data_IF_233528368849
#
_entry.id   IF_233528368849
#
_cell.length_a   1.000
_cell.length_b   1.000
_cell.length_c   1.000
_cell.angle_alpha   90.00
_cell.angle_beta   90.00
_cell.angle_gamma   90.00
#
_symmetry.space_group_name_H-M   'P 1'
#
loop_
_entity.id
_entity.type
_entity.pdbx_description
1 polymer ?
#
# COMPACT_ATOMS: atom_id res chain seq x y z
N UNK A 1 -9.06 10.09 -36.31
CA UNK A 1 -8.63 10.01 -35.20
C UNK A 1 -7.08 9.73 -36.00
N UNK A 2 -6.21 10.97 -35.92
CA UNK A 2 -4.52 9.82 -36.05
C UNK A 2 -4.85 8.74 -35.03
N UNK A 3 -3.34 8.24 -35.50
CA UNK A 3 -2.92 6.74 -34.27
C UNK A 3 -2.30 7.39 -33.15
N UNK A 4 -1.54 8.82 -33.21
CA UNK A 4 -0.94 9.16 -31.78
C UNK A 4 -2.23 9.71 -31.09
N UNK A 5 -2.74 10.30 -31.91
CA UNK A 5 -4.07 10.85 -30.60
C UNK A 5 -4.50 9.43 -29.90
N UNK A 6 -4.94 7.95 -30.31
CA UNK A 6 -5.18 7.27 -30.17
C UNK A 6 -4.49 6.15 -29.11
N UNK A 7 -3.08 6.55 -29.61
CA UNK A 7 -1.77 6.22 -28.63
C UNK A 7 -2.19 6.68 -27.04
N UNK A 8 -2.41 7.68 -27.26
CA UNK A 8 -1.96 9.06 -26.21
C UNK A 8 -3.22 8.55 -25.78
N UNK A 9 -4.53 8.30 -25.60
CA UNK A 9 -5.98 8.16 -25.29
C UNK A 9 -5.73 6.55 -24.78
N UNK A 10 -5.09 5.90 -25.21
CA UNK A 10 -5.25 3.98 -25.01
C UNK A 10 -4.37 3.71 -23.82
N UNK A 11 -3.05 4.94 -24.13
CA UNK A 11 -1.59 5.00 -22.67
C UNK A 11 -2.71 5.52 -21.10
N UNK A 12 -3.66 6.49 -21.18
CA UNK A 12 -3.88 7.20 -20.60
C UNK A 12 -5.51 6.28 -19.81
N UNK A 13 -5.80 5.24 -20.29
CA UNK A 13 -7.00 4.04 -19.89
C UNK A 13 -6.31 3.05 -18.61
N UNK A 14 -7.22 3.18 -17.72
CA UNK A 14 -7.29 2.47 -16.66
C UNK A 14 -6.98 0.57 -17.79
N UNK A 15 -6.66 -0.11 -16.28
CA UNK A 15 -6.35 -1.48 -16.95
C UNK A 15 -7.45 -2.29 -17.41
N UNK A 16 -8.27 -2.23 -16.89
CA UNK A 16 -10.13 -2.87 -17.45
C UNK A 16 -10.26 -2.36 -18.55
N UNK A 17 -10.49 -0.83 -18.52
CA UNK A 17 -11.27 -0.40 -19.58
C UNK A 17 -9.90 -0.49 -21.33
N UNK A 18 -8.62 -0.40 -20.59
CA UNK A 18 -7.51 -0.95 -21.97
C UNK A 18 -8.15 -1.94 -22.55
N UNK A 19 -8.04 -3.26 -21.64
CA UNK A 19 -8.39 -4.45 -21.60
C UNK A 19 -9.62 -4.52 -22.70
N UNK A 20 -10.39 -4.58 -22.16
CA UNK A 20 -12.16 -4.09 -22.49
C UNK A 20 -12.23 -3.35 -23.89
N UNK A 21 -11.11 -2.50 -24.07
CA UNK A 21 -11.71 -1.65 -25.20
C UNK A 21 -11.05 -2.29 -26.35
N UNK A 22 -9.40 -2.71 -26.04
CA UNK A 22 -8.99 -3.67 -27.28
C UNK A 22 -9.50 -4.64 -27.71
N UNK A 23 -10.85 -5.67 -26.63
CA UNK A 23 -11.07 -6.50 -27.08
C UNK A 23 -11.90 -6.45 -27.86
N UNK A 24 -13.06 -5.31 -27.61
CA UNK A 24 -14.06 -5.05 -28.86
C UNK A 24 -14.02 -4.49 -29.95
N UNK A 25 -13.08 -3.24 -30.02
CA UNK A 25 -12.66 -2.61 -31.07
C UNK A 25 -11.45 -3.32 -31.99
N UNK A 26 -11.65 -4.20 -33.39
CA UNK A 26 -10.48 -4.43 -34.08
C UNK A 26 -9.39 -3.31 -33.94
N UNK A 27 -9.85 -1.92 -34.67
CA UNK A 27 -8.77 -1.08 -35.03
C UNK A 27 -8.25 -0.74 -33.70
N UNK A 28 -8.59 -0.30 -32.36
CA UNK A 28 -7.93 -0.25 -31.40
C UNK A 28 -6.70 -1.42 -30.74
N UNK A 29 -7.54 -2.49 -31.19
CA UNK A 29 -6.82 -3.67 -31.08
C UNK A 29 -5.29 -3.62 -31.58
N UNK A 30 -5.40 -3.33 -32.76
CA UNK A 30 -4.15 -3.06 -33.79
C UNK A 30 -3.35 -2.27 -33.60
N UNK A 31 -4.12 -1.27 -33.33
CA UNK A 31 -3.05 0.02 -32.79
C UNK A 31 -2.39 -0.36 -31.11
N UNK A 32 -2.65 -1.35 -30.47
CA UNK A 32 -2.54 -1.53 -29.08
C UNK A 32 -1.55 -2.75 -29.39
N UNK A 33 -1.85 -3.56 -30.52
CA UNK A 33 -0.46 -4.42 -30.83
C UNK A 33 0.53 -4.26 -31.32
N UNK A 34 0.28 -2.89 -32.38
CA UNK A 34 1.72 -2.60 -33.21
C UNK A 34 2.21 -1.64 -32.10
N UNK A 35 1.68 -1.22 -30.85
CA UNK A 35 2.22 0.07 -30.46
C UNK A 35 2.08 -0.17 -28.66
N UNK A 36 2.27 -2.14 -28.26
CA UNK A 36 1.95 -2.25 -26.72
C UNK A 36 3.05 -1.52 -26.15
N UNK A 37 4.12 -1.59 -26.75
CA UNK A 37 5.16 -1.28 -25.41
C UNK A 37 5.13 0.33 -25.20
N UNK A 38 4.68 0.68 -25.86
CA UNK A 38 4.66 2.28 -25.42
C UNK A 38 3.30 2.67 -24.55
N UNK A 39 2.00 2.31 -24.67
CA UNK A 39 0.92 2.00 -24.44
C UNK A 39 1.26 1.31 -22.92
N UNK A 40 1.46 -0.27 -23.05
CA UNK A 40 1.75 -0.48 -21.34
C UNK A 40 2.59 -0.59 -20.33
N UNK A 41 3.63 0.13 -21.01
CA UNK A 41 4.89 1.10 -19.93
C UNK A 41 4.56 2.08 -19.34
N UNK A 42 3.49 3.49 -20.31
CA UNK A 42 2.68 4.15 -19.86
C UNK A 42 1.79 3.42 -18.73
N UNK A 43 1.04 2.78 -18.78
CA UNK A 43 -0.11 2.09 -17.71
C UNK A 43 0.51 1.56 -16.90
N UNK A 44 1.31 0.97 -17.14
CA UNK A 44 2.13 -0.06 -15.77
C UNK A 44 2.58 0.79 -14.47
N UNK A 45 3.47 1.78 -15.39
CA UNK A 45 4.30 2.80 -14.80
C UNK A 45 2.67 3.73 -13.92
N UNK A 46 1.68 3.99 -14.50
CA UNK A 46 0.79 4.60 -14.09
C UNK A 46 0.01 4.44 -12.38
N UNK A 47 0.12 2.90 -12.69
CA UNK A 47 -0.42 1.92 -11.70
C UNK A 47 0.71 1.44 -10.53
N UNK A 48 2.13 2.09 -10.51
CA UNK A 48 2.75 1.45 -9.65
C UNK A 48 3.42 0.13 -9.76
N UNK A 49 3.21 -0.49 -10.95
CA UNK A 49 3.75 -1.68 -10.83
C UNK A 49 5.79 -1.62 -11.67
N UNK A 50 5.91 -2.09 -10.51
CA UNK A 50 7.53 -2.31 -10.64
C UNK A 50 7.69 -3.98 -11.18
N UNK A 51 8.25 -3.81 -12.67
CA UNK A 51 7.84 -5.58 -13.03
C UNK A 51 9.30 -5.41 -13.85
N UNK A 52 10.39 -4.90 -13.01
CA UNK A 52 11.91 -5.00 -13.12
C UNK A 52 12.74 -5.72 -12.01
N UNK A 53 12.19 -5.58 -11.07
CA UNK A 53 11.60 -6.28 -9.36
C UNK A 53 11.60 -7.64 -9.58
N UNK A 54 12.16 -9.03 -9.26
CA UNK A 54 11.87 -9.87 -9.20
C UNK A 54 10.92 -10.02 -7.83
N UNK A 55 10.83 -9.08 -7.03
CA UNK A 55 10.47 -9.26 -5.63
C UNK A 55 9.17 -8.56 -5.91
N UNK A 56 8.26 -7.69 -6.90
CA UNK A 56 7.35 -7.60 -7.06
C UNK A 56 6.06 -8.58 -6.77
N UNK A 57 4.90 -8.02 -6.25
CA UNK A 57 3.99 -9.60 -6.36
C UNK A 57 2.93 -9.58 -7.78
N UNK A 58 3.51 -8.13 -8.53
CA UNK A 58 3.03 -9.52 -10.11
C UNK A 58 3.94 -10.16 -10.42
N UNK A 59 4.84 -11.36 -9.95
CA UNK A 59 5.36 -12.43 -10.52
C UNK A 59 5.14 -13.39 -8.96
N UNK A 60 4.10 -13.33 -8.46
CA UNK A 60 3.52 -14.10 -7.28
C UNK A 60 2.05 -15.10 -8.33
N UNK A 61 2.47 -15.89 -8.27
CA UNK A 61 1.37 -16.95 -8.37
C UNK A 61 0.73 -17.76 -7.29
N UNK A 62 -0.36 -17.89 -7.06
CA UNK A 62 -1.22 -18.65 -6.07
C UNK A 62 -1.66 -19.81 -6.44
N UNK A 63 -1.08 -20.50 -5.74
CA UNK A 63 -0.52 -22.26 -5.71
C UNK A 63 -1.63 -22.81 -4.55
N UNK A 64 -2.62 -24.07 -4.59
CA UNK A 64 -2.80 -25.05 -3.92
C UNK A 64 -1.76 -25.57 -3.33
N UNK A 65 -1.54 -25.73 -1.78
CA UNK A 65 -1.16 -26.65 -0.92
C UNK A 65 -1.74 -27.13 -0.21
N UNK A 66 -1.64 -28.25 -0.03
CA UNK A 66 -3.07 -29.14 0.67
C UNK A 66 -4.16 -28.16 0.81
N UNK A 67 -4.92 -28.23 1.87
CA UNK A 67 -5.77 -27.23 1.64
C UNK A 67 -5.83 -26.04 2.26
N UNK A 68 -4.78 -25.28 2.22
CA UNK A 68 -4.63 -24.07 1.91
C UNK A 68 -3.65 -23.77 0.71
N UNK A 69 -4.00 -21.91 0.51
CA UNK A 69 -3.27 -21.58 -1.08
C UNK A 69 -2.29 -20.63 -0.49
N UNK A 70 -0.98 -21.08 -1.19
CA UNK A 70 -0.02 -20.09 -0.93
C UNK A 70 0.31 -19.27 -1.77
N UNK A 71 1.45 -18.26 -1.85
CA UNK A 71 1.51 -17.74 -2.88
C UNK A 71 2.92 -17.72 -3.16
N UNK A 72 3.63 -18.57 -4.40
CA UNK A 72 5.09 -18.45 -5.04
C UNK A 72 5.47 -17.40 -5.88
N UNK A 73 6.85 -17.25 -5.85
CA UNK A 73 7.32 -16.00 -6.79
C UNK A 73 7.86 -17.63 -8.33
N UNK A 74 6.95 -16.73 -9.44
CA UNK A 74 7.52 -17.51 -10.74
C UNK A 74 8.88 -16.56 -11.19
N UNK A 75 9.94 -17.43 -12.21
CA UNK A 75 10.82 -16.87 -12.70
C UNK A 75 10.52 -15.85 -13.53
N UNK A 76 11.05 -14.68 -13.23
CA UNK A 76 10.87 -13.02 -13.99
C UNK A 76 11.54 -13.33 -15.74
N UNK A 77 12.48 -14.06 -15.35
CA UNK A 77 13.23 -14.32 -16.86
C UNK A 77 12.69 -14.99 -17.91
N UNK A 78 11.02 -15.36 -17.45
CA UNK A 78 10.07 -16.58 -18.46
C UNK A 78 9.76 -14.78 -19.18
N UNK A 79 9.80 -13.66 -18.66
CA UNK A 79 9.48 -12.46 -19.24
C UNK A 79 10.23 -11.48 -19.73
N UNK A 80 11.43 -11.96 -19.50
CA UNK A 80 13.07 -10.74 -20.33
C UNK A 80 12.38 -11.66 -21.54
N UNK A 81 13.28 -10.81 -22.54
CA UNK A 81 13.75 -11.18 -23.89
C UNK A 81 15.05 -11.15 -24.21
N UNK A 82 15.93 -11.99 -24.82
CA UNK A 82 17.05 -11.88 -25.30
C UNK A 82 17.79 -10.66 -25.44
N UNK A 83 17.06 -9.33 -25.84
CA UNK A 83 17.50 -8.32 -25.81
C UNK A 83 17.59 -7.66 -24.95
N UNK A 84 17.13 -8.01 -23.81
CA UNK A 84 16.73 -7.80 -22.39
C UNK A 84 15.71 -6.79 -22.24
N UNK A 85 14.58 -7.07 -22.85
CA UNK A 85 13.65 -6.11 -22.92
C UNK A 85 12.29 -7.14 -22.03
N UNK A 86 11.50 -6.51 -21.85
CA UNK A 86 10.50 -7.40 -20.95
C UNK A 86 9.41 -7.35 -22.42
N UNK A 87 8.34 -8.98 -22.26
CA UNK A 87 7.19 -8.77 -22.47
C UNK A 87 6.47 -8.59 -21.94
N UNK A 88 5.69 -7.32 -21.95
CA UNK A 88 4.95 -6.33 -21.49
C UNK A 88 3.55 -6.84 -21.24
N UNK A 89 2.92 -7.41 -22.64
CA UNK A 89 1.38 -7.89 -22.64
C UNK A 89 1.36 -8.83 -21.82
N UNK A 90 2.43 -9.63 -21.63
CA UNK A 90 2.24 -11.02 -20.59
C UNK A 90 2.18 -10.88 -18.95
N UNK A 91 3.19 -9.14 -19.01
CA UNK A 91 3.12 -8.53 -17.52
C UNK A 91 2.04 -8.27 -17.10
N UNK A 92 1.38 -7.65 -18.23
CA UNK A 92 0.10 -6.97 -18.22
C UNK A 92 -0.96 -7.95 -17.64
N UNK A 93 -1.09 -8.88 -18.22
CA UNK A 93 -2.32 -10.41 -18.18
C UNK A 93 -1.88 -10.52 -16.51
N UNK A 94 -0.57 -10.48 -16.06
CA UNK A 94 -0.43 -11.12 -14.24
C UNK A 94 -1.04 -9.64 -13.83
N UNK A 95 -0.56 -8.61 -13.58
CA UNK A 95 -0.96 -7.48 -13.13
C UNK A 95 -2.35 -7.17 -13.00
N UNK A 96 -3.31 -7.98 -14.06
CA UNK A 96 -4.43 -7.76 -14.32
C UNK A 96 -4.83 -8.64 -13.06
N UNK A 97 -4.45 -9.37 -12.93
CA UNK A 97 -4.93 -10.73 -11.45
C UNK A 97 -5.22 -10.11 -10.17
N UNK A 98 -4.54 -8.88 -10.13
CA UNK A 98 -4.05 -8.41 -8.71
C UNK A 98 -5.02 -6.74 -8.79
N UNK A 99 -4.67 -6.07 -10.22
CA UNK A 99 -5.78 -4.93 -9.73
C UNK A 99 -7.44 -5.36 -10.03
N UNK A 100 -7.70 -6.31 -10.58
CA UNK A 100 -9.10 -7.27 -9.91
C UNK A 100 -8.82 -7.71 -9.14
N UNK A 101 -8.26 -7.95 -7.98
CA UNK A 101 -8.11 -8.92 -6.76
C UNK A 101 -9.73 -8.07 -5.70
N UNK A 102 -10.60 -8.35 -5.79
CA UNK A 102 -11.72 -7.68 -4.81
C UNK A 102 -12.39 -8.30 -3.66
N UNK A 103 -11.18 -9.28 -2.96
CA UNK A 103 -11.54 -9.80 -1.71
C UNK A 103 -10.26 -9.42 -1.08
N UNK A 104 -9.77 -10.16 0.22
CA UNK A 104 -8.77 -10.43 0.93
C UNK A 104 -7.62 -11.00 0.46
N UNK A 105 -6.50 -10.49 0.58
CA UNK A 105 -5.16 -11.37 0.18
C UNK A 105 -3.92 -11.42 1.05
N UNK A 106 -3.48 -12.20 1.49
CA UNK A 106 -2.06 -12.18 2.06
C UNK A 106 -1.25 -12.49 1.88
N UNK A 107 -0.52 -11.57 1.70
CA UNK A 107 1.03 -11.80 1.12
C UNK A 107 2.45 -11.08 2.50
N UNK A 108 2.12 -11.80 3.18
CA UNK A 108 3.01 -11.55 4.84
C UNK A 108 3.97 -12.05 4.59
N UNK A 109 5.23 -11.49 4.75
CA UNK A 109 6.60 -12.62 5.12
C UNK A 109 6.98 -12.89 3.56
N UNK A 110 6.86 -12.65 2.64
CA UNK A 110 6.96 -13.02 0.76
C UNK A 110 8.32 -12.31 0.75
N UNK A 111 8.79 -11.41 1.78
CA UNK A 111 10.12 -10.66 0.82
C UNK A 111 9.91 -9.92 -0.21
N UNK A 112 8.41 -9.16 -0.40
CA UNK A 112 7.67 -8.18 -1.19
C UNK A 112 8.56 -6.80 -1.16
N UNK A 113 8.56 -6.04 -2.14
CA UNK A 113 9.14 -5.22 -2.29
C UNK A 113 8.18 -3.62 -2.87
N UNK A 114 7.06 -4.39 -3.67
CA UNK A 114 6.49 -3.56 -4.37
C UNK A 114 5.19 -4.00 -4.38
N UNK A 115 3.55 -3.13 -4.30
CA UNK A 115 2.20 -3.60 -4.36
C UNK A 115 2.00 -2.78 -5.13
N UNK A 116 1.29 -2.80 -6.23
CA UNK A 116 0.97 -1.84 -7.51
C UNK A 116 -0.61 -1.56 -7.29
N UNK A 117 -1.17 -0.77 -7.63
CA UNK A 117 -2.82 -0.20 -7.39
C UNK A 117 -3.60 -1.57 -7.82
N UNK A 118 -4.33 -1.63 -6.30
CA UNK A 118 -5.32 -2.94 -6.76
C UNK A 118 -6.78 -2.10 -5.98
N UNK A 119 -7.40 -1.42 -6.84
CA UNK A 119 -8.77 -0.78 -7.18
C UNK A 119 -9.93 -1.31 -6.22
N UNK A 120 -9.99 -2.64 -6.46
CA UNK A 120 -10.95 -3.32 -5.88
C UNK A 120 -10.81 -4.25 -4.80
N UNK A 121 -9.26 -3.79 -4.18
CA UNK A 121 -8.67 -4.57 -2.93
C UNK A 121 -9.92 -4.14 -1.37
N UNK A 122 -10.01 -5.54 -0.65
CA UNK A 122 -10.98 -5.06 0.71
C UNK A 122 -9.89 -5.06 1.58
N UNK A 123 -9.20 -6.12 1.61
CA UNK A 123 -8.34 -6.22 2.70
C UNK A 123 -6.68 -6.94 2.46
N UNK A 124 -5.52 -6.04 2.68
CA UNK A 124 -4.22 -6.38 2.42
C UNK A 124 -3.62 -6.65 3.79
N UNK A 125 -3.14 -7.57 3.71
CA UNK A 125 -2.01 -8.27 4.86
C UNK A 125 -0.63 -8.16 3.76
N UNK A 126 -0.01 -7.25 4.41
CA UNK A 126 1.61 -7.19 3.50
C UNK A 126 2.90 -7.38 4.80
N UNK A 127 2.64 -7.31 5.88
CA UNK A 127 3.24 -7.18 7.05
C UNK A 127 4.73 -8.24 6.59
N UNK A 128 6.23 -7.93 7.15
CA UNK A 128 6.95 -8.52 7.55
C UNK A 128 7.28 -8.46 5.77
N UNK A 129 7.85 -7.31 5.11
CA UNK A 129 8.11 -7.06 3.83
C UNK A 129 9.14 -6.28 3.70
N UNK A 130 9.66 -5.89 2.56
CA UNK A 130 10.63 -5.20 1.95
C UNK A 130 9.92 -3.89 1.47
N UNK A 131 8.79 -3.57 1.72
CA UNK A 131 8.59 -2.75 1.17
C UNK A 131 8.46 -1.09 1.93
N UNK A 132 9.00 -0.34 0.61
CA UNK A 132 8.91 1.34 1.19
C UNK A 132 7.60 2.62 0.87
N UNK A 133 7.00 2.25 0.38
CA UNK A 133 5.70 2.70 -0.07
C UNK A 133 4.91 1.62 -0.60
N UNK A 134 3.37 2.48 0.03
CA UNK A 134 1.69 1.60 -0.72
C UNK A 134 1.41 2.87 -1.76
N UNK A 135 1.19 3.01 -2.61
CA UNK A 135 0.78 4.56 -3.20
C UNK A 135 0.57 3.86 -4.76
N UNK A 136 -0.52 4.57 -5.03
CA UNK A 136 -2.02 3.89 -5.76
C UNK A 136 -3.42 4.14 -5.54
N UNK A 137 -3.45 3.36 -6.33
CA UNK A 137 -5.31 3.20 -6.14
C UNK A 137 -5.78 1.75 -5.47
N UNK A 138 -6.21 1.97 -4.19
CA UNK A 138 -6.60 1.45 -3.39
C UNK A 138 -7.98 1.91 -2.82
N UNK A 139 -8.78 2.47 -3.29
CA UNK A 139 -10.08 3.09 -3.34
C UNK A 139 -11.03 2.08 -2.65
N UNK A 140 -11.36 1.17 -2.24
CA UNK A 140 -12.10 -0.19 -2.02
C UNK A 140 -11.40 -0.25 -0.70
N UNK A 141 -10.04 -0.10 -0.56
CA UNK A 141 -9.35 -1.02 0.88
C UNK A 141 -9.90 -0.45 2.10
N UNK A 142 -10.14 -1.37 2.71
CA UNK A 142 -10.81 -1.09 4.46
C UNK A 142 -9.58 -1.19 5.38
N UNK A 143 -8.77 -2.67 5.38
CA UNK A 143 -8.15 -3.32 6.07
C UNK A 143 -6.59 -3.13 5.36
N UNK A 144 -5.82 -2.70 5.98
CA UNK A 144 -4.49 -2.84 5.71
C UNK A 144 -3.91 -2.99 6.84
N UNK A 145 -2.70 -4.36 6.95
CA UNK A 145 -1.21 -4.56 8.13
C UNK A 145 -0.30 -4.64 7.14
N UNK A 146 0.39 -3.43 6.87
CA UNK A 146 1.56 -3.01 6.37
C UNK A 146 2.62 -3.02 8.01
N UNK A 147 2.86 -3.57 8.76
CA UNK A 147 3.67 -3.79 10.03
C UNK A 147 5.00 -4.19 9.60
N UNK A 148 5.86 -3.70 10.56
CA UNK A 148 7.29 -4.94 9.87
C UNK A 148 7.66 -4.64 8.46
N UNK A 149 7.55 -3.10 7.66
CA UNK A 149 8.22 -3.00 6.54
C UNK A 149 9.26 -1.81 6.52
N UNK A 150 9.89 -1.06 5.80
CA UNK A 150 10.16 -0.08 5.33
C UNK A 150 9.69 0.99 4.37
N UNK A 151 8.04 1.30 5.04
CA UNK A 151 7.65 2.20 4.68
C UNK A 151 7.84 3.57 4.88
N UNK A 152 8.15 4.28 4.07
CA UNK A 152 7.97 6.00 4.76
C UNK A 152 6.64 7.22 3.74
N UNK A 153 5.93 6.35 3.38
CA UNK A 153 5.18 6.84 2.57
C UNK A 153 3.81 6.15 2.22
N UNK A 154 2.65 6.15 2.65
CA UNK A 154 0.97 5.60 2.07
C UNK A 154 0.55 6.74 1.58
N UNK A 155 -0.07 5.81 0.61
CA UNK A 155 -1.02 7.39 -0.85
C UNK A 155 -2.67 7.18 -0.21
N UNK A 156 -3.56 7.90 -0.65
CA UNK A 156 -4.55 8.09 -0.60
C UNK A 156 -5.66 6.70 -0.09
N UNK A 157 -6.04 6.25 0.83
CA UNK A 157 -7.34 5.08 1.17
C UNK A 157 -8.77 5.88 1.68
N UNK A 158 -9.30 6.01 0.51
CA UNK A 158 -10.65 6.78 1.39
C UNK A 158 -11.47 5.83 1.69
N UNK A 159 -11.60 4.64 2.15
CA UNK A 159 -12.11 4.01 2.35
C UNK A 159 -11.76 3.01 3.46
N UNK A 160 -10.62 3.28 4.17
CA UNK A 160 -9.66 2.79 4.87
C UNK A 160 -10.44 2.92 6.53
N UNK A 161 -10.63 1.78 7.36
CA UNK A 161 -11.02 1.50 8.06
C UNK A 161 -10.14 1.21 9.68
N UNK A 162 -9.41 0.39 8.84
CA UNK A 162 -8.33 0.14 10.15
C UNK A 162 -6.80 -0.41 9.15
N UNK A 163 -5.84 0.23 9.82
CA UNK A 163 -4.47 0.48 9.84
C UNK A 163 -3.52 -0.18 10.64
N UNK A 164 -2.56 -0.87 10.51
CA UNK A 164 -1.38 -1.42 11.34
C UNK A 164 -0.32 -1.22 10.23
N UNK A 165 0.38 0.23 11.39
CA UNK A 165 1.52 0.71 10.63
C UNK A 165 3.00 0.61 11.31
N UNK A 166 3.37 -0.83 12.49
CA UNK A 166 3.87 -1.05 13.45
C UNK A 166 5.35 -1.01 12.51
N UNK A 167 6.54 -1.37 13.36
CA UNK A 167 7.91 -1.03 12.95
C UNK A 167 7.32 -0.15 10.97
N UNK A 168 7.58 0.61 11.27
CA UNK A 168 7.75 0.84 9.90
C UNK A 168 8.09 3.11 10.02
N UNK A 169 8.83 3.09 9.27
CA UNK A 169 10.05 4.33 9.16
C UNK A 169 8.63 5.76 9.36
N UNK A 170 7.73 5.88 8.69
CA UNK A 170 7.08 6.68 8.98
C UNK A 170 6.81 7.64 9.46
N UNK A 171 7.05 8.91 8.69
CA UNK A 171 7.67 10.06 9.69
C UNK A 171 5.66 11.00 9.72
N UNK A 172 5.26 10.78 9.02
CA UNK A 172 3.82 11.59 9.08
C UNK A 172 2.66 10.70 8.72
N UNK A 173 1.18 10.96 9.46
CA UNK A 173 0.36 10.06 9.18
C UNK A 173 -0.96 10.76 8.86
N UNK A 174 -1.66 10.63 8.23
CA UNK A 174 -2.93 12.21 8.53
C UNK A 174 -4.01 11.45 7.25
N UNK A 175 -5.05 12.59 7.35
CA UNK A 175 -6.49 12.84 6.24
C UNK A 175 -7.02 11.28 5.72
N UNK A 176 -6.95 10.29 6.49
CA UNK A 176 -7.92 8.93 6.52
C UNK A 176 -9.25 8.73 7.22
N UNK A 177 -10.42 9.41 6.47
CA UNK A 177 -11.65 10.07 7.35
C UNK A 177 -12.37 8.73 7.35
N UNK A 178 -12.27 7.61 7.47
CA UNK A 178 -13.33 6.85 7.20
C UNK A 178 -12.19 5.68 8.18
N UNK A 179 -11.07 6.09 9.07
CA UNK A 179 -10.32 5.66 9.77
C UNK A 179 -10.36 5.35 11.03
N UNK A 180 -11.00 4.58 11.83
CA UNK A 180 -11.82 3.98 13.38
C UNK A 180 -10.38 3.49 13.80
N UNK A 181 -9.78 3.06 13.46
CA UNK A 181 -8.85 2.14 14.17
C UNK A 181 -7.05 2.12 13.80
N UNK A 182 -6.35 2.62 13.99
CA UNK A 182 -4.81 3.19 13.80
C UNK A 182 -4.03 2.30 15.36
N UNK A 183 -2.83 1.25 14.85
CA UNK A 183 -1.75 0.84 15.41
C UNK A 183 -0.51 1.29 14.68
N UNK A 184 0.25 1.75 16.29
CA UNK A 184 1.37 2.28 15.46
C UNK A 184 2.72 2.27 16.51
N UNK A 185 2.60 0.76 16.52
CA UNK A 185 4.05 0.63 17.73
C UNK A 185 5.46 0.18 17.11
N UNK A 186 6.08 0.49 18.07
CA UNK A 186 7.87 0.49 17.62
C UNK A 186 8.61 1.50 16.54
N UNK A 187 7.49 2.60 16.73
CA UNK A 187 7.44 3.72 15.34
C UNK A 187 9.19 4.33 16.12
N UNK A 188 10.07 4.68 14.93
CA UNK A 188 10.92 4.96 15.13
C UNK A 188 11.29 6.69 14.79
N UNK A 189 10.54 6.99 14.02
CA UNK A 189 10.33 8.86 13.41
C UNK A 189 9.08 8.83 13.05
N UNK A 190 8.27 8.80 14.12
CA UNK A 190 6.63 9.29 13.73
C UNK A 190 6.30 10.73 14.63
N UNK A 191 6.49 11.54 13.62
CA UNK A 191 6.82 12.86 14.04
C UNK A 191 5.08 13.99 14.27
N UNK A 192 4.04 13.32 13.30
CA UNK A 192 2.91 14.26 12.98
C UNK A 192 1.94 12.84 12.92
N UNK A 193 0.82 13.37 13.88
CA UNK A 193 -0.61 12.52 13.32
C UNK A 193 -1.78 13.72 12.86
N UNK A 194 -2.21 13.84 11.90
CA UNK A 194 -3.09 15.02 12.08
C UNK A 194 -4.54 14.61 10.76
N UNK A 195 -5.70 15.49 11.18
CA UNK A 195 -6.61 15.52 10.21
C UNK A 195 -7.44 14.31 10.35
N UNK A 196 -7.58 13.53 11.36
CA UNK A 196 -8.38 12.39 11.79
C UNK A 196 -9.23 11.92 12.70
N UNK A 197 -10.33 11.54 12.62
CA UNK A 197 -11.49 10.95 13.87
C UNK A 197 -11.17 9.49 14.05
N UNK A 198 -10.70 9.37 15.03
CA UNK A 198 -10.70 8.01 15.24
C UNK A 198 -11.47 7.26 16.44
N UNK A 199 -11.77 6.06 16.32
CA UNK A 199 -12.46 5.40 18.05
C UNK A 199 -11.15 4.85 18.67
N UNK A 200 -10.24 4.26 18.10
CA UNK A 200 -8.71 3.68 18.62
C UNK A 200 -7.94 4.04 17.81
N UNK A 201 -6.84 4.65 18.89
CA UNK A 201 -5.56 5.09 18.56
C UNK A 201 -4.21 4.44 19.62
N UNK A 202 -3.78 3.20 19.32
CA UNK A 202 -2.20 3.13 20.10
C UNK A 202 -1.05 2.99 19.48
N UNK A 203 0.06 3.97 19.75
CA UNK A 203 1.13 4.46 19.87
C UNK A 203 2.09 3.90 20.38
N UNK A 204 3.26 3.31 20.21
CA UNK A 204 4.22 3.21 21.15
C UNK A 204 5.66 3.66 20.11
N UNK A 205 6.24 4.46 21.00
CA UNK A 205 8.08 4.73 20.67
C UNK A 205 8.81 3.70 20.91
N UNK A 206 9.95 3.98 20.20
CA UNK A 206 11.05 3.04 20.65
C UNK A 206 12.60 4.18 21.24
N UNK A 207 13.17 3.59 22.22
CA UNK A 207 13.36 3.79 23.24
C UNK A 207 14.86 5.30 23.01
N UNK A 208 15.05 5.76 21.66
CA UNK A 208 15.78 6.45 21.60
C UNK A 208 15.04 7.73 20.54
N UNK A 209 13.94 7.52 20.01
CA UNK A 209 13.39 8.74 18.84
C UNK A 209 12.90 9.92 20.06
N UNK A 210 14.28 10.49 19.79
CA UNK A 210 14.01 12.34 20.03
C UNK A 210 13.08 13.37 19.70
N UNK A 211 12.04 12.54 18.58
CA UNK A 211 11.21 13.04 17.84
C UNK A 211 9.70 13.42 18.87
N UNK A 212 9.24 14.62 19.00
CA UNK A 212 8.14 14.93 19.48
C UNK A 212 7.04 14.87 18.51
N UNK A 213 6.15 13.62 18.95
CA UNK A 213 4.80 13.88 18.39
C UNK A 213 3.81 14.88 18.54
N UNK A 214 3.59 15.35 17.00
CA UNK A 214 2.78 16.47 17.65
C UNK A 214 1.48 15.65 16.61
N UNK A 215 -0.11 15.78 17.72
CA UNK A 215 -1.28 15.79 16.96
C UNK A 215 -1.78 16.86 16.93
N UNK A 216 -2.80 16.84 15.75
CA UNK A 216 -3.32 18.02 15.30
C UNK A 216 -4.71 17.80 14.38
N UNK A 217 -5.12 18.04 14.69
CA UNK A 217 -6.81 18.34 14.05
C UNK A 217 -7.33 16.96 14.64
N UNK A 218 -6.84 16.63 15.76
CA UNK A 218 -7.01 14.53 15.79
C UNK A 218 -8.62 14.90 16.89
N UNK A 219 -9.14 13.89 16.85
CA UNK A 219 -10.17 13.48 17.34
C UNK A 219 -10.10 11.93 18.00
N UNK A 220 -9.66 11.74 19.45
CA UNK A 220 -10.18 9.73 19.80
C UNK A 220 -11.07 9.96 20.63
N UNK A 221 -11.91 9.23 20.32
CA UNK A 221 -13.51 8.83 20.97
C UNK A 221 -13.48 7.54 21.94
N UNK A 222 -12.91 6.95 21.86
CA UNK A 222 -13.01 5.61 22.82
C UNK A 222 -11.43 5.83 23.10
N UNK A 223 -10.60 4.97 22.81
CA UNK A 223 -9.54 4.36 23.64
C UNK A 223 -8.61 5.25 22.65
N UNK A 224 -6.99 5.84 23.53
CA UNK A 224 -6.15 6.09 23.53
C UNK A 224 -4.91 5.46 24.10
N UNK A 225 -4.17 4.62 23.44
CA UNK A 225 -3.03 4.47 24.39
C UNK A 225 -1.66 5.00 24.03
N UNK A 226 -0.77 5.80 24.41
CA UNK A 226 0.44 6.24 24.12
C UNK A 226 1.33 5.80 25.23
N UNK A 227 2.63 4.57 24.72
CA UNK A 227 3.82 4.42 25.22
C UNK A 227 5.01 4.53 24.78
N UNK A 228 6.07 4.73 25.79
CA UNK A 228 7.73 4.74 25.62
C UNK A 228 8.11 2.69 26.01
N UNK A 229 8.31 2.46 24.99
CA UNK A 229 8.95 0.98 25.01
C UNK A 229 10.50 1.49 25.83
N UNK A 230 10.36 1.13 27.38
CA UNK A 230 11.32 1.07 28.04
C UNK A 230 12.03 -0.59 27.84
N UNK A 231 12.61 -1.27 26.94
CA UNK A 231 12.84 -2.64 27.55
C UNK A 231 14.41 -2.04 28.12
N UNK A 232 14.08 -2.13 29.97
CA UNK A 232 15.39 -2.17 30.46
C UNK A 232 15.51 -1.01 31.16
N UNK A 233 15.01 -0.34 32.11
CA UNK A 233 15.93 0.53 33.64
C UNK A 233 15.26 1.09 33.78
N UNK A 234 15.23 1.16 35.93
CA UNK A 234 14.19 1.89 36.66
C UNK A 234 14.76 3.04 36.68
N UNK A 235 14.88 4.11 35.70
CA UNK A 235 15.17 5.38 36.33
C UNK A 235 13.94 6.28 35.61
N UNK A 236 13.74 7.50 36.47
CA UNK A 236 12.75 7.95 36.69
C UNK A 236 12.79 9.41 35.55
N UNK A 237 12.97 9.12 34.31
CA UNK A 237 12.04 10.51 33.60
C UNK A 237 11.39 10.44 32.86
N UNK A 238 9.94 10.09 33.09
CA UNK A 238 8.70 9.98 32.66
C UNK A 238 8.43 11.44 32.05
N UNK A 239 7.99 11.69 30.57
CA UNK A 239 7.38 12.34 29.87
C UNK A 239 6.47 11.96 30.30
N UNK A 240 6.04 12.87 31.28
CA UNK A 240 4.36 13.28 31.65
C UNK A 240 3.24 12.97 30.31
N UNK A 241 2.70 11.95 30.71
CA UNK A 241 1.63 11.76 29.96
C UNK A 241 1.23 10.19 30.63
N UNK A 242 0.13 10.76 31.84
CA UNK A 242 -0.46 9.92 32.50
C UNK A 242 -1.18 8.93 31.76
N UNK A 243 -1.40 7.41 32.01
CA UNK A 243 -2.13 6.58 31.61
C UNK A 243 -3.52 7.30 31.05
N UNK A 244 -4.61 8.21 30.56
CA UNK A 244 -5.71 8.34 30.81
C UNK A 244 -7.00 6.88 30.12
N UNK A 245 -7.27 6.52 30.85
CA UNK A 245 -8.32 6.31 30.58
C UNK A 245 -9.54 7.12 30.70
N UNK A 246 -10.16 7.73 30.27
CA UNK A 246 -10.62 8.84 30.23
C UNK A 246 -11.20 9.75 28.30
N UNK A 247 -12.70 9.24 28.04
CA UNK A 247 -13.47 9.89 27.37
C UNK A 247 -13.34 10.97 26.40
N UNK A 248 -12.87 11.39 25.20
CA UNK A 248 -12.85 12.08 24.45
C UNK A 248 -11.67 12.93 24.37
N UNK A 249 -10.77 12.89 23.74
CA UNK A 249 -9.70 13.60 23.59
C UNK A 249 -10.09 14.54 22.27
N UNK A 250 -10.48 15.86 22.66
CA UNK A 250 -10.11 17.03 20.97
C UNK A 250 -9.31 17.81 21.46
N UNK A 251 -7.77 17.51 20.96
CA UNK A 251 -6.73 18.55 20.95
C UNK A 251 -6.92 19.28 19.38
N UNK A 252 -7.75 20.82 20.31
CA UNK A 252 -7.46 21.42 19.11
C UNK A 252 -5.98 22.65 19.84
N UNK A 253 -5.86 22.75 18.41
CA UNK A 253 -4.57 24.04 18.16
C UNK A 253 -3.61 24.35 18.98
N UNK A 254 -2.65 24.18 18.81
CA UNK A 254 -1.69 25.38 18.98
C UNK A 254 -1.34 26.26 17.87
#
# INVERSE_FOLDING_TARGET
MNVDTVIELLSNLDPDTLWNVCKVNKEYNEICRNHKNVILRKVLKSCYVDYEDQRSVVYLDRVRHKDKYKYVYVDINKYKREDGSYKLGSIFKRYLVWYNMDRSVDIGGLGVSNVPSMPKLHELYCNDNNIKQIVGDFGNLKRLDCSHNQIEVLGKMPSLEVLDINHNPITEIGGFRNLYLLTAHEMSNLQKIYGMTLDQLFISYTRNSNVKLKLVDLVVRDTLQLETLNRGDTTNDIPEMSSAVITTFVITKL
#
